data_IF_291861078951
#
_entry.id   IF_291861078951
#
_cell.length_a   1.000
_cell.length_b   1.000
_cell.length_c   1.000
_cell.angle_alpha   90.00
_cell.angle_beta   90.00
_cell.angle_gamma   90.00
#
_symmetry.space_group_name_H-M   'P 1'
#
loop_
_entity.id
_entity.type
_entity.pdbx_description
1 polymer ?
#
# COMPACT_ATOMS: atom_id res chain seq x y z
N UNK A 1 -8.61 -14.66 19.63
CA UNK A 1 -10.04 -14.49 19.39
C UNK A 1 -9.75 -13.67 18.29
N UNK A 2 -10.64 -13.20 17.43
CA UNK A 2 -10.72 -12.22 16.43
C UNK A 2 -10.71 -10.81 16.48
N UNK A 3 -9.65 -10.59 16.05
CA UNK A 3 -9.66 -8.61 15.98
C UNK A 3 -10.68 -7.78 15.13
N UNK A 4 -10.96 -6.68 15.65
CA UNK A 4 -11.94 -6.17 14.69
C UNK A 4 -11.52 -6.15 13.10
N UNK A 5 -9.92 -5.87 13.04
CA UNK A 5 -9.01 -5.88 11.50
C UNK A 5 -9.32 -7.01 10.87
N UNK A 6 -9.34 -8.38 11.76
CA UNK A 6 -9.26 -9.89 10.98
C UNK A 6 -11.20 -10.31 10.36
N UNK A 7 -11.83 -8.78 11.53
CA UNK A 7 -13.38 -9.19 11.35
C UNK A 7 -13.53 -8.31 9.71
N UNK A 8 -13.22 -7.10 9.99
CA UNK A 8 -13.28 -6.90 8.46
C UNK A 8 -12.46 -7.67 7.62
N UNK A 9 -11.72 -7.62 7.19
CA UNK A 9 -10.66 -8.70 5.75
C UNK A 9 -11.26 -9.83 5.95
N UNK A 10 -11.96 -10.26 7.23
CA UNK A 10 -12.95 -11.86 6.77
C UNK A 10 -13.91 -11.27 6.00
N UNK A 11 -14.82 -10.53 6.31
CA UNK A 11 -16.01 -9.91 5.49
C UNK A 11 -15.67 -9.16 4.12
N UNK A 12 -14.64 -8.39 3.86
CA UNK A 12 -14.27 -8.26 2.37
C UNK A 12 -14.54 -9.24 2.07
N UNK A 13 -13.23 -10.68 1.80
CA UNK A 13 -13.07 -11.44 0.99
C UNK A 13 -14.18 -12.68 0.86
N UNK A 14 -15.65 -12.28 2.48
CA UNK A 14 -16.84 -12.94 1.86
C UNK A 14 -17.38 -12.42 0.97
N UNK A 15 -17.72 -10.91 0.71
CA UNK A 15 -18.37 -10.13 -0.14
C UNK A 15 -17.86 -10.03 -1.45
N UNK A 16 -17.17 -10.10 -1.53
CA UNK A 16 -16.02 -9.68 -3.01
C UNK A 16 -15.95 -10.72 -3.72
N UNK A 17 -16.48 -10.86 -5.22
CA UNK A 17 -17.14 -12.19 -5.58
C UNK A 17 -15.25 -13.06 -6.55
N UNK A 18 -14.35 -11.47 -6.80
CA UNK A 18 -13.08 -11.92 -7.40
C UNK A 18 -12.00 -11.36 -6.63
N UNK A 19 -10.73 -12.00 -6.60
CA UNK A 19 -9.75 -11.51 -5.85
C UNK A 19 -8.91 -9.93 -6.76
N UNK A 20 -9.62 -9.67 -7.32
CA UNK A 20 -9.39 -8.03 -7.99
C UNK A 20 -10.23 -7.22 -7.29
N UNK A 21 -11.54 -7.73 -6.96
CA UNK A 21 -12.33 -7.28 -6.33
C UNK A 21 -12.20 -7.05 -4.54
N UNK A 22 -11.74 -8.03 -4.14
CA UNK A 22 -11.10 -8.42 -2.98
C UNK A 22 -9.78 -7.23 -2.55
N UNK A 23 -8.97 -7.47 -3.40
CA UNK A 23 -7.50 -5.90 -4.00
C UNK A 23 -8.48 -4.95 -3.71
N UNK A 24 -9.14 -4.29 -4.27
CA UNK A 24 -9.86 -2.93 -4.40
C UNK A 24 -10.37 -2.41 -2.90
N UNK A 25 -11.11 -3.65 -2.43
CA UNK A 25 -12.01 -3.85 -1.08
C UNK A 25 -10.79 -3.52 -0.34
N UNK A 26 -9.80 -4.02 -0.14
CA UNK A 26 -8.47 -3.85 0.81
C UNK A 26 -7.92 -2.70 0.38
N UNK A 27 -7.77 -1.95 -0.80
CA UNK A 27 -6.93 -0.47 -0.94
C UNK A 27 -7.83 0.48 -0.40
N UNK A 28 -9.18 0.55 -0.47
CA UNK A 28 -10.14 1.17 0.19
C UNK A 28 -10.35 1.12 1.63
N UNK A 29 -10.32 -0.13 2.22
CA UNK A 29 -9.79 0.20 3.76
C UNK A 29 -8.61 0.74 3.67
N UNK A 30 -7.70 0.71 2.72
CA UNK A 30 -6.55 1.53 3.42
C UNK A 30 -6.73 3.20 3.03
N UNK A 31 -6.98 3.26 2.63
CA UNK A 31 -7.83 4.81 2.33
C UNK A 31 -8.04 5.22 3.76
N UNK A 32 -9.22 4.59 4.02
CA UNK A 32 -9.79 5.02 5.35
C UNK A 32 -9.03 5.09 6.51
N UNK A 33 -7.99 3.97 6.06
CA UNK A 33 -7.31 3.58 7.62
C UNK A 33 -6.37 4.90 7.82
N UNK A 34 -5.55 5.33 6.76
CA UNK A 34 -4.71 6.08 6.37
C UNK A 34 -5.38 7.62 7.07
N UNK A 35 -6.92 7.90 6.45
CA UNK A 35 -7.14 8.95 6.65
C UNK A 35 -7.68 9.07 8.19
N UNK A 36 -8.04 8.18 8.97
CA UNK A 36 -8.74 8.04 10.12
C UNK A 36 -7.16 7.69 11.25
N UNK A 37 -6.71 6.92 11.32
CA UNK A 37 -5.18 6.49 12.42
C UNK A 37 -4.98 8.00 12.28
N UNK A 38 -4.71 7.91 13.74
CA UNK A 38 -4.51 9.30 14.64
C UNK A 38 -2.75 9.58 14.07
N UNK A 39 -1.43 8.80 13.87
CA UNK A 39 -0.76 9.65 13.53
C UNK A 39 -0.81 9.47 11.69
N UNK A 40 -1.00 8.88 10.82
CA UNK A 40 -1.21 9.13 9.67
C UNK A 40 -1.72 9.87 9.29
N UNK A 41 -3.45 10.52 10.30
CA UNK A 41 -4.13 11.83 9.82
C UNK A 41 -3.33 12.84 10.09
N UNK A 42 -2.49 12.67 11.11
CA UNK A 42 -1.40 13.88 11.68
C UNK A 42 -0.13 14.11 10.32
N UNK A 43 -0.07 13.17 9.52
CA UNK A 43 0.72 13.27 8.37
C UNK A 43 0.81 13.48 7.23
N UNK A 44 -0.36 12.82 6.73
CA UNK A 44 -1.26 13.11 5.26
C UNK A 44 -2.58 14.16 5.64
N UNK A 45 -2.37 14.60 4.38
CA UNK A 45 -3.77 15.20 4.00
C UNK A 45 -4.60 14.50 2.76
N UNK A 46 -4.31 13.87 2.48
CA UNK A 46 -4.82 12.94 1.70
C UNK A 46 -4.19 11.64 1.07
N UNK A 47 -5.28 10.52 0.70
CA UNK A 47 -4.71 9.77 0.47
C UNK A 47 -5.80 8.92 -0.97
N UNK A 48 -4.77 8.74 -2.13
CA UNK A 48 -5.66 8.75 -3.70
C UNK A 48 -5.17 7.30 -3.69
N UNK A 49 -6.13 6.57 -4.77
CA UNK A 49 -5.65 5.51 -5.96
C UNK A 49 -4.93 6.24 -6.70
N UNK A 50 -3.64 5.43 -7.17
CA UNK A 50 -2.59 6.17 -7.91
C UNK A 50 -2.80 6.56 -9.25
N UNK A 51 -3.91 6.22 -9.72
CA UNK A 51 -4.89 6.43 -11.36
C UNK A 51 -5.59 7.82 -11.26
N UNK A 52 -5.78 7.75 -9.88
CA UNK A 52 -6.61 9.34 -9.67
C UNK A 52 -5.56 10.37 -9.08
N UNK A 53 -4.64 10.39 -8.59
CA UNK A 53 -3.52 10.84 -7.89
C UNK A 53 -2.24 11.24 -9.68
N UNK A 54 -2.29 10.49 -10.21
CA UNK A 54 -1.84 10.68 -12.03
C UNK A 54 -2.91 11.56 -12.46
N UNK A 55 -3.94 11.72 -12.19
CA UNK A 55 -4.67 12.68 -12.56
C UNK A 55 -4.70 13.83 -12.31
N UNK A 56 -4.37 14.25 -10.80
CA UNK A 56 -4.27 15.00 -9.94
C UNK A 56 -3.03 16.13 -10.10
N UNK A 57 -2.24 14.73 -10.16
CA UNK A 57 -0.53 15.38 -9.13
C UNK A 57 0.51 14.97 -10.39
N UNK A 58 0.01 13.95 -11.45
CA UNK A 58 1.03 13.54 -12.45
C UNK A 58 1.69 14.34 -12.72
N UNK A 59 1.28 15.51 -13.69
CA UNK A 59 2.16 16.83 -14.35
C UNK A 59 3.10 16.86 -13.54
N UNK A 60 3.18 17.45 -11.85
CA UNK A 60 3.65 17.87 -11.30
C UNK A 60 4.72 16.88 -10.88
N UNK A 61 4.54 15.20 -11.19
CA UNK A 61 5.92 14.32 -10.66
C UNK A 61 6.12 13.93 -11.99
N UNK A 62 5.86 14.35 -13.20
CA UNK A 62 6.57 14.38 -14.39
C UNK A 62 5.84 12.34 -15.23
N UNK A 63 4.86 12.66 -14.41
CA UNK A 63 3.84 10.92 -14.43
C UNK A 63 2.96 11.16 -15.28
N UNK A 64 2.55 10.51 -16.66
CA UNK A 64 1.35 10.50 -17.37
C UNK A 64 0.83 9.06 -17.65
N UNK A 65 1.50 8.22 -17.11
CA UNK A 65 0.88 6.69 -17.18
C UNK A 65 0.07 6.37 -16.00
N UNK A 66 -1.04 6.37 -16.11
CA UNK A 66 -2.44 5.81 -15.20
C UNK A 66 -2.20 4.52 -14.55
N UNK A 67 -1.41 3.84 -15.13
CA UNK A 67 -1.35 2.40 -14.81
C UNK A 67 -0.20 1.92 -14.67
N UNK A 68 0.58 1.58 -13.03
CA UNK A 68 1.63 1.38 -12.67
C UNK A 68 1.77 -0.26 -12.13
N UNK A 69 2.81 -1.04 -12.45
CA UNK A 69 2.69 -2.58 -12.12
C UNK A 69 2.73 -2.59 -10.59
N UNK A 70 2.87 -1.90 -9.76
CA UNK A 70 3.43 -1.95 -8.60
C UNK A 70 2.90 -1.03 -7.36
N UNK A 71 2.29 0.19 -7.88
CA UNK A 71 2.01 1.27 -6.39
C UNK A 71 0.27 1.35 -6.95
N UNK A 72 -0.39 1.27 -5.51
CA UNK A 72 -1.93 0.79 -5.49
C UNK A 72 -2.50 2.39 -5.08
N UNK A 73 -1.70 2.48 -3.88
CA UNK A 73 -2.06 4.33 -3.60
C UNK A 73 -0.80 5.06 -3.63
N UNK A 74 -1.38 6.45 -3.30
CA UNK A 74 -0.33 7.45 -3.12
C UNK A 74 -1.22 8.18 -2.07
N UNK A 75 -0.30 8.60 -1.35
CA UNK A 75 -0.41 9.40 0.46
C UNK A 75 0.33 10.50 0.37
N UNK A 76 -0.32 11.75 0.00
CA UNK A 76 0.42 13.40 0.31
C UNK A 76 0.54 13.51 1.70
N UNK A 77 1.96 14.14 2.00
CA UNK A 77 2.00 14.70 2.97
C UNK A 77 1.66 15.83 3.06
N UNK A 78 1.65 16.49 4.66
CA UNK A 78 1.13 18.14 4.64
C UNK A 78 2.06 19.13 4.05
N UNK A 79 3.68 18.56 4.11
CA UNK A 79 4.76 19.74 3.41
C UNK A 79 4.78 19.12 1.66
N UNK A 80 3.13 18.61 1.57
CA UNK A 80 3.56 18.08 0.02
C UNK A 80 4.57 17.26 -1.11
N UNK A 81 4.54 16.32 -0.13
CA UNK A 81 5.47 15.11 -0.33
C UNK A 81 5.05 13.74 -1.16
N UNK A 82 4.99 12.90 -1.73
CA UNK A 82 4.57 12.31 -1.78
C UNK A 82 4.56 10.59 -1.37
N UNK A 83 4.29 9.91 -0.75
CA UNK A 83 4.78 8.89 -0.07
C UNK A 83 3.64 7.65 -1.08
N UNK A 84 4.54 6.94 -1.85
CA UNK A 84 3.62 5.30 -2.95
C UNK A 84 3.72 4.12 -1.67
N UNK A 85 2.83 3.38 -1.88
CA UNK A 85 2.09 2.40 -1.22
C UNK A 85 1.39 1.45 -1.97
N UNK A 86 1.86 0.10 -1.71
CA UNK A 86 1.42 -0.69 -2.04
C UNK A 86 0.71 -1.93 -1.11
N UNK A 87 -0.62 -2.32 -1.12
CA UNK A 87 -1.19 -2.81 -0.56
C UNK A 87 -1.43 -4.48 -0.75
N UNK A 88 -0.98 -5.31 0.08
CA UNK A 88 -0.84 -6.85 -0.53
C UNK A 88 -1.90 -7.22 0.39
N UNK A 89 -2.99 -8.04 -0.25
CA UNK A 89 -4.14 -8.91 0.66
C UNK A 89 -3.53 -10.55 0.53
N UNK A 90 -2.95 -10.48 1.13
CA UNK A 90 -2.45 -12.45 1.35
C UNK A 90 -3.14 -13.28 2.36
N UNK A 91 -3.49 -14.95 2.08
CA UNK A 91 -3.77 -15.20 3.19
C UNK A 91 -2.95 -15.70 4.30
N UNK A 92 -2.94 -15.62 5.49
CA UNK A 92 -2.31 -15.80 6.79
C UNK A 92 -1.53 -16.30 6.61
N UNK A 93 -1.22 -17.82 6.13
CA UNK A 93 0.03 -18.69 5.85
C UNK A 93 0.79 -18.25 4.42
N UNK A 94 0.56 -17.60 3.78
CA UNK A 94 1.07 -17.30 2.37
C UNK A 94 2.63 -16.25 2.61
N UNK A 95 3.85 -17.00 2.18
CA UNK A 95 4.87 -16.34 2.45
C UNK A 95 5.34 -15.35 1.24
N UNK A 96 5.25 -14.11 1.85
CA UNK A 96 5.62 -13.11 0.69
C UNK A 96 7.14 -13.21 0.77
N UNK A 97 7.14 -13.20 -1.15
CA UNK A 97 8.09 -13.11 -1.55
C UNK A 97 9.11 -12.00 -2.01
N UNK A 98 10.07 -11.59 -2.04
CA UNK A 98 10.66 -10.48 -3.06
C UNK A 98 10.14 -10.43 -4.57
N UNK A 99 9.52 -10.77 -4.90
CA UNK A 99 8.93 -11.26 -6.12
C UNK A 99 7.76 -10.58 -6.21
N UNK A 100 7.11 -10.50 -4.99
CA UNK A 100 6.15 -9.63 -4.64
C UNK A 100 5.53 -8.50 -4.47
N UNK A 101 7.39 -7.93 -4.21
CA UNK A 101 7.42 -6.26 -4.31
C UNK A 101 8.39 -5.87 -5.14
N UNK A 102 8.80 -6.16 -6.03
CA UNK A 102 9.91 -5.47 -7.30
C UNK A 102 9.33 -4.71 -7.48
N UNK A 103 8.03 -5.11 -8.30
CA UNK A 103 7.33 -4.24 -9.49
C UNK A 103 7.49 -2.44 -8.54
N UNK A 104 6.86 -3.02 -7.30
CA UNK A 104 6.43 -1.31 -6.36
C UNK A 104 8.19 -1.16 -5.56
N UNK A 105 9.01 -1.60 -5.73
CA UNK A 105 10.23 -1.45 -5.39
C UNK A 105 10.82 -0.25 -6.72
N UNK A 106 10.51 -1.30 -8.14
CA UNK A 106 10.88 -0.61 -9.35
C UNK A 106 10.44 0.63 -9.68
N UNK A 107 8.71 0.29 -8.80
CA UNK A 107 7.95 1.99 -9.57
C UNK A 107 8.12 3.11 -8.66
N UNK A 108 8.63 3.08 -7.25
CA UNK A 108 8.61 3.23 -6.45
C UNK A 108 10.26 4.36 -5.98
N UNK A 109 11.23 3.43 -7.16
CA UNK A 109 12.32 4.25 -6.95
C UNK A 109 12.46 5.33 -7.94
N UNK A 110 11.14 5.87 -8.49
CA UNK A 110 11.35 7.27 -9.00
C UNK A 110 11.27 8.59 -8.31
N UNK A 111 12.42 8.95 -8.72
CA UNK A 111 12.32 10.54 -8.34
C UNK A 111 11.40 10.68 -7.23
N UNK A 112 10.55 11.01 -7.63
CA UNK A 112 9.28 11.83 -6.78
C UNK A 112 8.38 11.44 -5.79
N UNK A 113 8.96 10.10 -5.13
CA UNK A 113 8.47 9.25 -4.25
C UNK A 113 9.68 9.13 -3.02
N UNK A 114 9.51 10.04 -1.94
CA UNK A 114 9.99 10.38 -0.59
C UNK A 114 10.19 9.21 0.02
N UNK A 115 9.11 8.57 0.24
CA UNK A 115 8.62 7.61 1.11
C UNK A 115 7.69 6.62 0.57
N UNK A 116 8.07 5.38 1.11
CA UNK A 116 7.53 4.17 0.61
C UNK A 116 6.70 3.29 1.56
N UNK A 117 5.74 2.45 1.72
CA UNK A 117 4.97 1.95 2.96
C UNK A 117 4.10 1.05 1.75
N UNK A 118 4.67 -0.45 2.42
CA UNK A 118 3.90 -1.64 2.07
C UNK A 118 3.15 -2.06 3.18
N UNK A 119 1.72 -2.55 2.28
CA UNK A 119 0.87 -2.66 3.68
C UNK A 119 0.51 -4.39 3.44
N UNK A 120 0.49 -5.17 4.53
CA UNK A 120 0.38 -6.79 4.12
C UNK A 120 -0.65 -6.80 5.42
N UNK A 121 -1.30 -8.27 4.67
CA UNK A 121 -2.44 -9.04 6.16
C UNK A 121 -1.55 -10.28 6.76
N UNK A 122 0.09 -10.21 6.57
CA UNK A 122 0.67 -11.59 6.95
C UNK A 122 2.50 -10.39 7.29
N UNK A 123 2.42 -11.11 8.20
CA UNK A 123 3.95 -10.83 8.61
C UNK A 123 4.85 -11.67 8.13
N UNK A 124 4.54 -13.00 7.38
CA UNK A 124 5.61 -14.25 6.99
C UNK A 124 6.35 -13.66 5.79
N UNK A 125 7.32 -13.33 5.82
CA UNK A 125 8.42 -12.46 4.67
C UNK A 125 9.44 -13.85 4.47
N UNK A 126 9.91 -14.29 3.55
CA UNK A 126 11.08 -14.71 3.03
C UNK A 126 12.21 -13.96 3.42
N UNK A 127 13.19 -14.65 3.84
CA UNK A 127 15.05 -13.90 3.98
C UNK A 127 15.08 -13.15 2.90
N UNK A 128 14.44 -13.39 1.71
CA UNK A 128 15.41 -12.20 0.55
C UNK A 128 13.89 -11.27 0.52
N UNK A 129 12.96 -11.51 1.03
CA UNK A 129 11.97 -10.16 0.79
C UNK A 129 12.39 -9.19 2.38
N UNK A 130 12.74 -9.69 3.15
CA UNK A 130 13.41 -8.85 4.18
C UNK A 130 14.54 -8.19 3.97
N UNK A 131 15.64 -8.43 3.16
CA UNK A 131 16.53 -7.96 3.32
C UNK A 131 16.20 -6.90 2.20
N UNK A 132 15.59 -7.08 1.33
CA UNK A 132 14.76 -6.38 0.29
C UNK A 132 14.28 -4.84 0.56
N UNK A 133 13.60 -5.25 2.22
CA UNK A 133 12.82 -4.17 3.29
C UNK A 133 14.24 -3.15 3.87
N UNK A 134 15.03 -4.19 4.50
CA UNK A 134 16.18 -3.37 4.54
C UNK A 134 17.17 -2.10 4.18
N UNK A 135 17.65 -2.73 2.97
CA UNK A 135 17.92 -1.60 1.93
C UNK A 135 17.54 -0.62 0.98
N UNK A 136 15.98 -0.52 1.33
CA UNK A 136 15.27 0.21 1.03
C UNK A 136 14.80 1.48 1.97
N UNK A 137 15.01 2.95 2.17
CA UNK A 137 14.42 3.56 3.16
C UNK A 137 12.79 3.76 3.38
N UNK A 138 12.33 2.17 3.16
CA UNK A 138 10.66 2.41 3.31
C UNK A 138 10.37 2.26 4.75
N UNK A 139 9.33 2.96 5.45
CA UNK A 139 8.37 2.12 6.47
C UNK A 139 7.37 0.57 5.87
N UNK A 140 7.62 -0.24 6.63
CA UNK A 140 6.86 -0.97 6.59
C UNK A 140 5.27 -1.07 7.82
N UNK A 141 4.26 -0.97 6.87
CA UNK A 141 3.22 -1.21 8.22
C UNK A 141 2.71 -2.02 8.18
N UNK A 142 3.07 -3.05 9.32
CA UNK A 142 1.95 -4.48 9.20
C UNK A 142 0.57 -4.02 9.60
N UNK A 143 -0.09 -4.80 9.28
CA UNK A 143 -2.14 -5.05 9.85
C UNK A 143 -2.10 -6.18 10.01
N UNK A 144 -2.35 -6.49 11.53
CA UNK A 144 -2.95 -7.63 11.63
C UNK A 144 -2.61 -8.50 12.76
N UNK A 145 -2.31 -8.05 13.57
CA UNK A 145 -2.02 -9.21 15.10
C UNK A 145 -3.05 -8.25 16.05
#
# INVERSE_FOLDING_TARGET
MTTPLQAVLAHIREVTPTVRDQGTSFEKLMIQYFQTEAFYKSLYIEVLFYADWVTRYGAQASIERRTDTGIDLVAITKDGRFHAIQCKNYAPDYCIKKSDIDSFFTASGKTCFSGRVIVTTTDNWSSNAQDSLEFQNGVVSEFGK
#
